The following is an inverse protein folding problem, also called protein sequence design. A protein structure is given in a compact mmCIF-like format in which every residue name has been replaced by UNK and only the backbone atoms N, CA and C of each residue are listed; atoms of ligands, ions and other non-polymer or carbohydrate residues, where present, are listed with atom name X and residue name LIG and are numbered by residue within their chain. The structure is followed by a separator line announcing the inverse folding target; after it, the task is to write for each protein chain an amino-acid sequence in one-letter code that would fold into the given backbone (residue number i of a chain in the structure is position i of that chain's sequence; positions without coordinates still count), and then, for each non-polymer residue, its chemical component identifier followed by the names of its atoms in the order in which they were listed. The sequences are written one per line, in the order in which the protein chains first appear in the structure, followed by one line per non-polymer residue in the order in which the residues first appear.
data_IF_553262471263
#
_entry.id   IF_553262471263
#
_cell.length_a   1.000
_cell.length_b   1.000
_cell.length_c   1.000
_cell.angle_alpha   90.00
_cell.angle_beta   90.00
_cell.angle_gamma   90.00
#
_symmetry.space_group_name_H-M   'P 1'
#
loop_
_entity.id
_entity.type
_entity.pdbx_description
1 polymer ?
#
# COMPACT_ATOMS: atom_id res chain seq x y z
N UNK A 1 -23.34 -39.42 -30.65
CA UNK A 1 -22.16 -39.16 -29.85
C UNK A 1 -21.27 -37.58 -30.19
N UNK A 2 -21.68 -36.53 -29.93
CA UNK A 2 -20.72 -35.29 -30.20
C UNK A 2 -19.17 -35.45 -29.69
N UNK A 3 -18.31 -35.64 -30.80
CA UNK A 3 -16.95 -35.65 -30.60
C UNK A 3 -16.63 -34.02 -29.87
N UNK A 4 -16.20 -34.07 -28.53
CA UNK A 4 -15.55 -33.06 -28.04
C UNK A 4 -14.32 -32.51 -28.97
N UNK A 5 -14.59 -31.47 -30.34
CA UNK A 5 -12.91 -31.01 -30.71
C UNK A 5 -12.73 -29.46 -30.05
N UNK A 6 -12.12 -29.88 -28.92
CA UNK A 6 -11.81 -28.25 -28.56
C UNK A 6 -10.74 -29.18 -27.02
N UNK A 7 -9.49 -28.03 -27.75
CA UNK A 7 -7.99 -28.98 -26.86
C UNK A 7 -8.79 -28.16 -25.34
N UNK A 8 -8.59 -28.99 -24.16
CA UNK A 8 -8.35 -28.21 -23.00
C UNK A 8 -7.14 -27.02 -23.00
N UNK A 9 -7.53 -26.41 -21.99
CA UNK A 9 -6.50 -25.07 -22.06
C UNK A 9 -5.83 -25.19 -21.02
N UNK A 10 -4.21 -25.24 -21.61
CA UNK A 10 -3.01 -25.00 -20.56
C UNK A 10 -3.41 -24.37 -19.37
N UNK A 11 -3.05 -24.71 -18.31
CA UNK A 11 -3.56 -24.09 -16.97
C UNK A 11 -1.61 -24.31 -16.17
N UNK A 12 -1.53 -23.31 -15.81
CA UNK A 12 -0.61 -23.09 -15.02
C UNK A 12 0.04 -23.86 -13.74
N UNK A 13 0.69 -24.97 -13.27
CA UNK A 13 0.91 -26.05 -12.45
C UNK A 13 1.98 -25.59 -11.78
N UNK A 14 2.86 -24.78 -12.07
CA UNK A 14 4.13 -24.22 -11.34
C UNK A 14 3.95 -22.68 -11.05
N UNK A 15 3.80 -22.05 -9.62
CA UNK A 15 4.00 -20.70 -9.27
C UNK A 15 5.00 -20.69 -8.33
N UNK A 16 6.18 -20.02 -8.63
CA UNK A 16 7.01 -19.57 -7.94
C UNK A 16 7.25 -18.39 -7.57
N UNK A 17 7.80 -18.18 -5.94
CA UNK A 17 7.61 -16.84 -5.58
C UNK A 17 8.64 -16.43 -4.83
N UNK A 18 9.71 -15.59 -5.09
CA UNK A 18 10.87 -14.91 -5.30
C UNK A 18 10.74 -14.00 -4.63
N UNK A 19 10.77 -13.76 -3.04
CA UNK A 19 11.08 -12.38 -2.15
C UNK A 19 12.70 -11.95 -2.30
N UNK A 20 12.86 -10.44 -2.87
CA UNK A 20 14.01 -10.08 -2.66
C UNK A 20 13.90 -8.99 -1.44
N UNK A 21 12.93 -8.57 -1.06
CA UNK A 21 12.64 -7.61 -0.46
C UNK A 21 11.65 -7.54 0.63
N UNK A 22 11.30 -7.21 1.95
CA UNK A 22 10.15 -7.11 2.39
C UNK A 22 9.15 -6.32 2.21
N UNK A 23 9.29 -6.04 0.85
CA UNK A 23 8.00 -5.19 -0.24
C UNK A 23 7.90 -5.56 -1.31
N UNK A 24 8.93 -5.77 -1.97
CA UNK A 24 9.20 -6.66 -3.10
C UNK A 24 9.13 -7.93 -3.54
N UNK A 25 8.39 -8.81 -3.97
CA UNK A 25 7.94 -10.15 -4.56
C UNK A 25 7.72 -9.94 -5.75
N UNK A 26 8.66 -11.02 -6.45
CA UNK A 26 8.47 -11.26 -7.95
C UNK A 26 7.68 -13.19 -8.10
N UNK A 27 6.37 -12.75 -8.78
CA UNK A 27 5.87 -14.23 -8.85
C UNK A 27 6.08 -14.56 -10.63
N UNK A 28 6.42 -16.03 -10.52
CA UNK A 28 6.55 -16.59 -11.70
C UNK A 28 5.21 -17.39 -11.89
N UNK A 29 4.72 -18.01 -13.18
CA UNK A 29 3.68 -18.91 -13.49
C UNK A 29 3.86 -19.33 -14.44
N UNK A 30 4.01 -20.73 -14.73
CA UNK A 30 4.23 -21.35 -16.05
C UNK A 30 3.56 -22.84 -15.62
N UNK A 31 3.29 -23.08 -16.99
CA UNK A 31 3.16 -23.00 -18.60
C UNK A 31 1.44 -21.66 -18.63
N UNK A 32 1.88 -21.24 -19.70
CA UNK A 32 0.62 -20.67 -19.77
C UNK A 32 0.34 -20.63 -21.53
N UNK A 33 -0.82 -20.81 -21.48
CA UNK A 33 -1.21 -20.32 -23.33
C UNK A 33 -0.54 -19.38 -23.81
N UNK A 34 -0.62 -19.21 -25.08
CA UNK A 34 -0.36 -18.09 -25.66
C UNK A 34 -1.41 -17.02 -25.72
N UNK A 35 -0.78 -16.29 -25.34
CA UNK A 35 -1.73 -14.67 -25.32
C UNK A 35 -1.81 -14.78 -23.65
N UNK A 36 -1.82 -15.55 -23.00
CA UNK A 36 -2.86 -15.79 -21.60
C UNK A 36 -1.75 -15.02 -20.57
N UNK A 37 -0.32 -14.67 -20.58
CA UNK A 37 0.52 -13.93 -19.69
C UNK A 37 -0.54 -12.47 -19.94
N UNK A 38 -0.68 -12.13 -20.88
CA UNK A 38 -1.28 -10.54 -21.21
C UNK A 38 -2.54 -10.38 -20.43
N UNK A 39 -3.22 -11.44 -20.68
CA UNK A 39 -4.66 -11.50 -19.92
C UNK A 39 -4.17 -11.44 -18.58
N UNK A 40 -4.01 -12.23 -18.16
CA UNK A 40 -3.69 -12.80 -16.72
C UNK A 40 -2.98 -11.44 -16.08
N UNK A 41 -1.55 -11.07 -16.51
CA UNK A 41 -1.12 -9.94 -15.94
C UNK A 41 -1.84 -8.86 -15.61
N UNK A 42 -2.30 -8.30 -16.97
CA UNK A 42 -3.36 -7.14 -16.77
C UNK A 42 -4.36 -7.60 -16.18
N UNK A 43 -4.94 -8.21 -15.50
CA UNK A 43 -6.08 -8.52 -14.48
C UNK A 43 -5.54 -8.28 -13.20
N UNK A 44 -4.62 -9.40 -12.97
CA UNK A 44 -4.04 -9.00 -11.70
C UNK A 44 -3.16 -7.68 -11.63
N UNK A 45 -2.59 -6.89 -12.41
CA UNK A 45 -2.18 -5.47 -12.09
C UNK A 45 -3.53 -4.40 -11.82
N UNK A 46 -4.32 -4.73 -12.49
CA UNK A 46 -5.96 -3.48 -12.12
C UNK A 46 -5.77 -3.74 -11.34
N UNK A 47 -6.38 -5.07 -10.66
CA UNK A 47 -7.00 -5.52 -9.44
C UNK A 47 -6.12 -4.65 -8.26
N UNK A 48 -4.48 -5.52 -8.22
CA UNK A 48 -3.93 -5.24 -7.47
C UNK A 48 -3.47 -3.51 -7.23
N UNK A 49 -3.54 -2.82 -8.26
CA UNK A 49 -3.37 -1.34 -8.13
C UNK A 49 -4.89 -0.63 -7.90
N UNK A 50 -6.11 -1.31 -7.88
CA UNK A 50 -7.39 -0.22 -7.43
C UNK A 50 -8.58 -1.29 -6.15
N UNK A 51 -7.50 -1.83 -6.23
CA UNK A 51 -9.30 -3.36 -5.37
C UNK A 51 -8.20 -3.75 -4.12
N UNK A 52 -7.15 -3.14 -3.96
CA UNK A 52 -6.56 -4.18 -2.32
C UNK A 52 -6.88 -2.97 -1.15
N UNK A 53 -7.25 -3.89 -0.15
CA UNK A 53 -7.98 -3.04 1.22
C UNK A 53 -6.59 -3.13 2.00
N UNK A 54 -6.58 -2.10 2.81
CA UNK A 54 -5.39 -1.50 3.14
C UNK A 54 -5.80 -0.20 3.99
N UNK A 55 -5.58 0.00 5.36
CA UNK A 55 -5.28 1.29 6.17
C UNK A 55 -4.25 2.29 5.70
N UNK A 56 -5.04 3.54 5.44
CA UNK A 56 -4.42 4.64 5.46
C UNK A 56 -4.81 6.27 6.39
N UNK A 57 -3.31 6.82 6.73
CA UNK A 57 -4.31 8.22 7.10
C UNK A 57 -5.23 8.84 5.94
N UNK A 58 -6.52 9.07 6.92
CA UNK A 58 -7.29 9.99 6.22
C UNK A 58 -7.39 11.07 6.35
N UNK A 59 -6.97 11.62 7.86
CA UNK A 59 -6.99 13.00 8.35
C UNK A 59 -6.56 13.21 8.91
N UNK A 60 -5.90 14.46 9.25
CA UNK A 60 -4.63 15.17 10.32
C UNK A 60 -5.51 16.30 10.90
N UNK A 61 -5.01 16.54 12.19
CA UNK A 61 -5.37 17.45 12.61
C UNK A 61 -4.13 18.16 13.51
N UNK A 62 -3.42 19.26 13.30
CA UNK A 62 -2.22 19.63 14.12
C UNK A 62 -2.77 21.01 14.83
N UNK A 63 -1.96 20.94 16.14
CA UNK A 63 -2.33 22.18 17.42
C UNK A 63 -2.02 23.63 16.50
N UNK A 64 -2.54 24.49 17.01
CA UNK A 64 -1.79 25.94 16.18
C UNK A 64 -1.61 25.99 14.65
N UNK A 65 -2.72 25.32 14.09
CA UNK A 65 -1.78 25.18 12.54
C UNK A 65 -3.78 25.42 11.80
N UNK A 66 -3.75 26.14 11.05
CA UNK A 66 -4.94 26.48 10.42
C UNK A 66 -4.99 25.74 8.81
N UNK A 67 -4.03 25.63 8.09
CA UNK A 67 -4.06 25.75 6.69
C UNK A 67 -2.63 24.66 6.50
N UNK A 68 -2.71 24.24 5.57
CA UNK A 68 -1.37 23.37 5.01
C UNK A 68 -0.23 24.22 4.63
N UNK A 69 -0.54 25.23 4.08
CA UNK A 69 0.40 25.97 4.10
C UNK A 69 1.71 27.07 5.07
N UNK A 70 1.20 26.59 6.25
CA UNK A 70 1.49 27.14 7.50
C UNK A 70 3.08 26.05 8.00
N UNK A 71 3.81 27.41 8.56
CA UNK A 71 4.92 26.73 9.43
C UNK A 71 4.54 26.67 10.80
N UNK A 72 5.31 25.85 11.58
CA UNK A 72 5.22 25.81 12.95
C UNK A 72 6.90 26.13 13.18
N UNK A 73 6.63 27.12 14.49
CA UNK A 73 7.84 27.43 15.27
C UNK A 73 8.80 26.13 15.83
N UNK A 74 10.27 25.70 15.57
CA UNK A 74 10.46 25.04 16.33
C UNK A 74 10.67 23.70 15.52
N UNK A 75 9.66 23.69 13.98
CA UNK A 75 10.24 22.82 13.38
C UNK A 75 10.39 22.82 12.13
N UNK A 76 11.57 21.85 11.78
CA UNK A 76 11.85 22.41 10.39
C UNK A 76 11.43 21.81 9.23
N UNK A 77 10.66 21.25 9.08
CA UNK A 77 9.15 20.89 8.02
C UNK A 77 8.56 21.81 7.72
N UNK A 78 7.53 22.10 6.69
CA UNK A 78 6.23 23.11 6.46
C UNK A 78 5.24 21.90 7.14
N UNK A 79 3.74 22.57 6.79
CA UNK A 79 3.25 21.72 7.09
C UNK A 79 3.02 20.64 5.80
N UNK A 80 2.95 21.20 4.59
CA UNK A 80 2.53 20.45 3.32
C UNK A 80 4.02 19.14 3.38
N UNK A 81 4.79 19.34 4.08
CA UNK A 81 6.10 18.57 4.07
C UNK A 81 5.46 17.47 5.01
N UNK A 82 5.36 17.92 6.23
CA UNK A 82 4.86 16.83 7.42
C UNK A 82 2.96 15.98 6.80
N UNK A 83 2.27 16.53 5.45
CA UNK A 83 1.35 15.94 5.33
C UNK A 83 1.93 14.79 4.58
N UNK A 84 2.74 15.25 3.45
CA UNK A 84 3.63 14.16 2.54
C UNK A 84 4.25 13.07 3.65
N UNK A 85 4.85 13.32 4.42
CA UNK A 85 5.58 12.28 5.23
C UNK A 85 4.37 11.58 5.85
N UNK A 86 3.31 12.08 6.07
CA UNK A 86 2.52 11.12 6.76
C UNK A 86 1.23 10.49 5.94
N UNK A 87 1.17 10.64 4.95
CA UNK A 87 1.18 9.79 3.70
C UNK A 87 2.07 8.56 3.54
N UNK A 88 2.92 8.45 3.19
CA UNK A 88 3.93 7.41 3.77
C UNK A 88 3.77 6.59 4.75
N UNK A 89 3.26 7.14 5.95
CA UNK A 89 3.63 5.77 6.46
C UNK A 89 2.38 4.75 6.64
N UNK A 90 3.20 3.44 6.72
CA UNK A 90 2.70 2.14 6.39
C UNK A 90 1.79 1.73 7.85
N UNK A 91 0.40 1.81 7.83
CA UNK A 91 -0.57 1.22 8.88
C UNK A 91 -1.03 -0.28 8.36
N UNK A 92 -0.96 -0.61 9.62
CA UNK A 92 -2.09 -2.15 9.92
C UNK A 92 -2.65 -2.06 10.78
N UNK A 93 -3.91 -2.20 10.35
CA UNK A 93 -4.81 -2.32 11.17
C UNK A 93 -5.74 -3.73 10.98
N UNK A 94 -5.95 -4.15 12.50
CA UNK A 94 -6.60 -5.45 13.23
C UNK A 94 -7.97 -4.89 13.69
N UNK A 95 -9.14 -4.30 12.78
CA UNK A 95 -10.42 -4.03 13.18
C UNK A 95 -10.59 -3.14 12.08
N UNK A 96 -12.30 -3.10 11.78
CA UNK A 96 -13.04 -1.87 10.90
C UNK A 96 -13.00 -0.35 11.90
N UNK A 97 -13.08 0.26 10.21
CA UNK A 97 -13.72 1.81 10.63
C UNK A 97 -12.69 2.33 11.42
N UNK A 98 -12.86 4.22 11.25
CA UNK A 98 -11.76 4.83 11.83
C UNK A 98 -11.73 4.98 12.91
N UNK A 99 -10.25 4.72 13.13
CA UNK A 99 -9.49 5.27 14.47
C UNK A 99 -8.25 6.23 14.64
N UNK A 100 -8.49 7.12 15.50
CA UNK A 100 -8.07 8.47 16.05
C UNK A 100 -6.43 7.81 16.82
N UNK A 101 -5.30 8.15 15.90
CA UNK A 101 -4.18 8.00 17.00
C UNK A 101 -3.28 9.93 17.49
N UNK A 102 -2.78 9.69 18.01
CA UNK A 102 -2.36 11.36 18.78
C UNK A 102 -0.46 10.57 18.79
N UNK A 103 0.18 11.86 18.28
CA UNK A 103 1.71 11.39 18.79
C UNK A 103 2.06 13.32 19.74
N UNK A 104 2.63 13.12 20.65
CA UNK A 104 3.07 13.95 21.70
C UNK A 104 4.68 13.79 21.50
N UNK A 105 5.36 14.77 21.33
CA UNK A 105 6.79 14.92 21.17
C UNK A 105 7.09 16.75 21.74
N UNK A 106 7.76 16.87 22.14
CA UNK A 106 8.93 18.05 22.62
C UNK A 106 10.46 17.54 22.63
N UNK A 107 10.71 19.11 22.45
CA UNK A 107 12.23 18.50 22.49
C UNK A 107 13.01 18.51 20.86
N UNK A 108 14.32 18.68 21.30
CA UNK A 108 15.04 18.45 20.12
C UNK A 108 15.14 17.08 19.67
N UNK A 109 14.98 16.82 18.16
CA UNK A 109 14.93 15.42 17.64
C UNK A 109 13.75 15.45 16.44
N UNK A 110 13.89 13.73 16.22
CA UNK A 110 12.72 13.74 14.49
C UNK A 110 11.83 13.13 15.57
N UNK A 111 10.89 13.24 15.18
CA UNK A 111 9.47 12.97 15.07
C UNK A 111 9.50 11.60 14.09
N UNK A 112 9.41 10.20 14.88
CA UNK A 112 9.22 9.06 14.32
C UNK A 112 7.38 8.17 14.26
N UNK A 113 7.57 7.46 13.55
CA UNK A 113 6.50 7.29 13.33
C UNK A 113 5.84 5.95 14.53
N UNK A 114 7.46 5.38 15.06
CA UNK A 114 7.08 4.64 16.22
C UNK A 114 6.36 5.27 17.38
N UNK A 115 6.48 6.77 17.69
CA UNK A 115 6.26 7.92 18.77
C UNK A 115 4.95 8.28 19.06
N UNK A 116 3.98 7.57 17.67
CA UNK A 116 2.36 7.60 18.05
C UNK A 116 2.15 6.48 18.49
N UNK A 117 1.07 7.26 19.57
CA UNK A 117 0.14 6.52 20.55
C UNK A 117 -0.77 6.12 19.92
N UNK A 118 -1.09 4.63 20.18
CA UNK A 118 -2.24 3.79 19.44
C UNK A 118 -3.22 3.08 20.48
#
# INVERSE_FOLDING_TARGET
MIQKNWQELIKPNKIEFSSKKKTLTTLVAEPLERGFGLTLGNALRRVLLSSLRGAAVTAVQIDGVLHEFSSIAGVREDVTDIVLNIKEIAIRMEGDGPKRMVVRKQGPGAVLAGDIQT
#
